data_IF_807622581629
#
_entry.id   IF_807622581629
#
_cell.length_a   1.000
_cell.length_b   1.000
_cell.length_c   1.000
_cell.angle_alpha   90.00
_cell.angle_beta   90.00
_cell.angle_gamma   90.00
#
_symmetry.space_group_name_H-M   'P 1'
#
loop_
_entity.id
_entity.type
_entity.pdbx_description
1 polymer ?
#
# COMPACT_ATOMS: atom_id res chain seq x y z
N UNK A 1 4.46 2.86 -4.19
CA UNK A 1 3.94 2.43 -3.20
C UNK A 1 2.80 3.69 -2.45
N UNK A 2 1.84 3.28 -1.84
CA UNK A 2 0.68 4.23 -1.41
C UNK A 2 1.18 4.08 0.46
N UNK A 3 1.00 5.10 1.12
CA UNK A 3 1.11 4.71 2.61
C UNK A 3 -0.01 5.54 3.09
N UNK A 4 -0.66 4.31 4.09
CA UNK A 4 -1.99 4.73 4.21
C UNK A 4 -2.08 4.75 6.17
N UNK A 5 -2.60 5.84 6.62
CA UNK A 5 -2.73 5.76 7.72
C UNK A 5 -3.66 4.86 8.69
N UNK A 6 -3.84 3.97 9.49
CA UNK A 6 -4.87 3.27 10.28
C UNK A 6 -4.73 3.32 10.99
N UNK A 7 -6.15 2.86 11.99
CA UNK A 7 -6.24 2.95 13.28
C UNK A 7 -5.03 1.81 14.38
N UNK A 8 -4.36 0.97 13.27
CA UNK A 8 -3.64 0.23 13.75
C UNK A 8 -1.73 0.07 13.54
N UNK A 9 -1.78 1.32 13.04
CA UNK A 9 -0.63 2.42 12.69
C UNK A 9 -0.30 2.01 11.03
N UNK A 10 0.41 3.07 10.33
CA UNK A 10 0.99 2.63 8.95
C UNK A 10 1.63 1.24 8.13
N UNK A 11 0.33 1.51 7.42
CA UNK A 11 0.03 0.63 5.99
C UNK A 11 0.72 0.98 4.21
N UNK A 12 1.91 0.22 4.26
CA UNK A 12 2.52 0.48 3.02
C UNK A 12 1.26 -0.38 1.95
N UNK A 13 1.00 -0.17 1.15
CA UNK A 13 0.21 -0.58 -0.07
C UNK A 13 0.61 -0.60 -1.49
N UNK A 14 0.75 -1.62 -2.28
CA UNK A 14 0.81 -1.02 -3.77
C UNK A 14 0.38 -0.37 -4.50
N UNK A 15 0.26 0.26 -5.72
CA UNK A 15 -0.50 0.49 -6.58
C UNK A 15 -1.70 -0.40 -6.97
N UNK A 16 -1.52 -1.99 -7.49
CA UNK A 16 -2.33 -2.55 -7.86
C UNK A 16 -3.70 -3.02 -6.31
N UNK A 17 -2.84 -3.45 -5.22
CA UNK A 17 -4.03 -3.64 -4.19
C UNK A 17 -4.90 -2.08 -3.66
N UNK A 18 -4.20 -1.44 -3.79
CA UNK A 18 -4.77 0.18 -3.79
C UNK A 18 -6.31 0.44 -4.24
N UNK A 19 -5.64 -0.01 -5.49
CA UNK A 19 -7.24 -0.22 -6.47
C UNK A 19 -8.20 -1.41 -6.43
N UNK A 20 -7.12 -2.63 -5.94
CA UNK A 20 -8.26 -3.72 -6.08
C UNK A 20 -8.72 -4.16 -4.75
N UNK A 21 -8.62 -3.13 -3.69
CA UNK A 21 -8.93 -3.21 -2.14
C UNK A 21 -9.49 -2.13 -2.06
N UNK A 22 -10.03 -0.96 -3.05
CA UNK A 22 -10.48 0.46 -2.74
C UNK A 22 -11.73 0.57 -1.96
N UNK A 23 -12.65 -0.38 -2.29
CA UNK A 23 -13.96 -0.45 -1.24
C UNK A 23 -13.24 -0.77 0.60
N UNK A 24 -12.32 -1.84 0.47
CA UNK A 24 -11.99 -2.07 2.07
C UNK A 24 -11.21 -0.93 2.66
N UNK A 25 -10.92 -0.12 1.78
CA UNK A 25 -9.64 0.93 2.09
C UNK A 25 -10.41 2.25 2.75
N UNK A 26 -11.56 1.99 1.83
CA UNK A 26 -12.80 3.09 2.02
C UNK A 26 -13.35 2.60 3.58
N UNK A 27 -13.96 1.54 3.60
CA UNK A 27 -15.06 0.95 4.48
C UNK A 27 -14.08 0.96 6.12
N UNK A 28 -12.47 0.69 5.95
CA UNK A 28 -11.61 0.49 7.58
C UNK A 28 -11.40 2.25 7.37
N UNK A 29 -11.87 2.99 6.41
CA UNK A 29 -11.32 4.64 6.78
C UNK A 29 -9.58 4.98 6.91
N UNK A 30 -9.30 4.04 6.08
CA UNK A 30 -7.64 3.93 5.74
C UNK A 30 -7.35 5.56 5.50
N UNK A 31 -6.48 6.37 5.76
CA UNK A 31 -6.32 7.44 5.13
C UNK A 31 -5.20 7.47 4.43
N UNK A 32 -4.81 8.11 2.94
CA UNK A 32 -3.78 8.44 2.05
C UNK A 32 -3.09 9.50 2.52
N UNK A 33 -1.75 8.86 2.58
CA UNK A 33 -0.86 10.40 3.11
C UNK A 33 -0.18 10.91 2.26
N UNK A 34 0.52 9.52 1.31
CA UNK A 34 1.53 10.18 0.28
C UNK A 34 2.13 8.46 -0.71
N UNK A 35 2.53 8.97 -1.77
CA UNK A 35 3.10 7.92 -2.28
C UNK A 35 5.02 7.73 -2.59
N UNK A 36 5.09 6.85 -2.20
CA UNK A 36 6.68 6.50 -2.04
C UNK A 36 7.28 5.64 -3.12
N UNK A 37 8.14 5.50 -4.04
CA UNK A 37 8.99 4.38 -4.84
C UNK A 37 9.84 4.17 -3.40
N UNK A 38 10.02 3.28 -3.50
CA UNK A 38 10.74 2.41 -2.84
C UNK A 38 11.23 0.69 -2.86
N UNK A 39 12.08 0.35 -3.43
CA UNK A 39 12.54 -1.07 -4.12
C UNK A 39 12.12 -2.07 -3.02
N UNK A 40 12.37 -1.41 -1.55
CA UNK A 40 12.80 -2.22 -0.02
C UNK A 40 11.26 -2.32 0.58
N UNK A 41 10.12 -1.43 0.38
CA UNK A 41 8.94 -1.40 0.82
C UNK A 41 8.20 -3.01 0.05
N UNK A 42 7.04 -3.34 1.45
CA UNK A 42 6.43 -4.27 0.81
C UNK A 42 5.21 -4.24 0.94
N UNK A 43 4.08 -4.23 0.14
CA UNK A 43 2.86 -4.09 0.41
C UNK A 43 2.23 -5.17 1.42
N UNK A 44 1.43 -4.89 2.19
CA UNK A 44 1.04 -4.91 3.71
C UNK A 44 -0.25 -5.85 3.41
N UNK A 45 -0.16 -6.18 2.38
CA UNK A 45 -1.50 -7.11 1.83
C UNK A 45 -0.85 -8.02 0.75
N UNK A 46 -0.59 -7.78 -0.50
CA UNK A 46 0.14 -8.77 -1.21
C UNK A 46 2.03 -9.52 -1.01
N UNK A 47 2.20 -8.45 0.08
CA UNK A 47 3.82 -8.81 0.67
C UNK A 47 4.44 -8.54 -0.46
N UNK A 48 4.52 -8.30 -1.96
CA UNK A 48 5.05 -8.18 -2.94
C UNK A 48 5.68 -6.35 -2.95
N UNK A 49 6.72 -6.15 -3.60
CA UNK A 49 7.37 -5.19 -3.83
C UNK A 49 6.22 -4.46 -4.57
N UNK A 50 6.43 -3.06 -5.35
CA UNK A 50 5.53 -2.10 -6.09
C UNK A 50 6.22 -2.19 -7.46
N UNK A 51 7.61 -2.86 -7.09
CA UNK A 51 8.89 -2.69 -8.52
C UNK A 51 9.74 -4.24 -8.08
N UNK A 52 9.24 -5.17 -9.64
CA UNK A 52 9.97 -6.54 -9.36
C UNK A 52 11.14 -6.09 -10.32
N UNK A 53 12.47 -5.39 -9.19
CA UNK A 53 13.86 -5.15 -10.30
C UNK A 53 14.11 -6.34 -10.67
N UNK A 54 13.78 -7.07 -12.21
CA UNK A 54 14.87 -8.13 -12.46
C UNK A 54 16.34 -7.94 -13.06
N UNK A 55 16.38 -8.43 -12.76
CA UNK A 55 18.42 -8.82 -12.26
C UNK A 55 18.80 -8.54 -13.61
#
# INVERSE_FOLDING_TARGET
MHLYETEEGDKWVCITCGVEEESMIREKKWEWIFDRDDPTLRCALCRRPDYDYED
#
